data_IF_434120987762
#
_entry.id   IF_434120987762
#
_cell.length_a   1.000
_cell.length_b   1.000
_cell.length_c   1.000
_cell.angle_alpha   90.00
_cell.angle_beta   90.00
_cell.angle_gamma   90.00
#
_symmetry.space_group_name_H-M   'P 1'
#
loop_
_entity.id
_entity.type
_entity.pdbx_description
1 polymer ?
#
# COMPACT_ATOMS: atom_id res chain seq x y z
N UNK A 1 -2.62 4.14 -24.54
CA UNK A 1 -2.44 4.94 -22.77
C UNK A 1 -3.71 5.40 -22.34
N UNK A 2 -4.24 5.83 -23.29
CA UNK A 2 -5.89 6.31 -23.05
C UNK A 2 -6.44 5.54 -22.35
N UNK A 3 -6.83 4.03 -22.46
CA UNK A 3 -7.56 3.40 -21.95
C UNK A 3 -7.63 3.61 -20.43
N UNK A 4 -5.98 3.37 -20.33
CA UNK A 4 -5.75 2.54 -18.73
C UNK A 4 -6.16 4.12 -17.48
N UNK A 5 -6.04 5.48 -18.40
CA UNK A 5 -6.65 6.36 -17.49
C UNK A 5 -8.16 6.37 -17.34
N UNK A 6 -8.78 5.97 -18.46
CA UNK A 6 -9.97 6.07 -18.33
C UNK A 6 -10.23 5.16 -17.01
N UNK A 7 -9.65 3.70 -17.23
CA UNK A 7 -10.33 2.71 -16.08
C UNK A 7 -10.12 2.70 -14.60
N UNK A 8 -9.14 3.91 -14.64
CA UNK A 8 -8.53 4.28 -12.76
C UNK A 8 -9.44 5.34 -12.45
N UNK A 9 -9.81 6.97 -13.54
CA UNK A 9 -10.74 7.57 -13.07
C UNK A 9 -12.60 6.39 -12.57
N UNK A 10 -12.66 5.95 -13.25
CA UNK A 10 -14.44 4.75 -13.14
C UNK A 10 -13.91 4.53 -11.33
N UNK A 11 -12.83 3.74 -11.22
CA UNK A 11 -12.24 3.34 -10.08
C UNK A 11 -12.72 3.96 -8.91
N UNK A 12 -11.98 5.38 -9.20
CA UNK A 12 -11.94 6.53 -8.23
C UNK A 12 -13.50 6.76 -8.00
N UNK A 13 -14.54 7.13 -8.54
CA UNK A 13 -15.56 7.59 -8.78
C UNK A 13 -16.43 6.62 -7.77
N UNK A 14 -16.02 5.43 -8.40
CA UNK A 14 -16.96 4.45 -7.42
C UNK A 14 -16.51 4.40 -6.30
N UNK A 15 -15.23 4.22 -5.85
CA UNK A 15 -14.95 4.53 -4.22
C UNK A 15 -15.13 5.73 -3.61
N UNK A 16 -15.46 6.72 -4.07
CA UNK A 16 -16.18 8.04 -4.05
C UNK A 16 -17.33 8.54 -3.98
N UNK A 17 -18.17 7.59 -4.70
CA UNK A 17 -19.67 7.44 -4.53
C UNK A 17 -19.75 6.69 -3.20
N UNK A 18 -19.32 5.68 -3.27
CA UNK A 18 -19.78 4.82 -2.27
C UNK A 18 -18.90 5.39 -0.52
N UNK A 19 -17.90 5.89 -0.60
CA UNK A 19 -17.28 6.66 0.56
C UNK A 19 -17.74 8.10 1.00
N UNK A 20 -19.23 8.70 -0.39
CA UNK A 20 -19.68 9.62 0.43
C UNK A 20 -20.95 9.03 0.69
N UNK A 21 -21.71 7.75 0.26
CA UNK A 21 -22.44 6.97 0.77
C UNK A 21 -23.79 7.63 -0.21
N UNK A 22 -23.68 7.61 -1.80
CA UNK A 22 -24.19 8.03 -2.75
C UNK A 22 -24.64 6.53 -3.50
N UNK A 23 -23.67 5.39 -2.83
CA UNK A 23 -24.56 4.05 -3.48
C UNK A 23 -23.48 3.17 -2.22
N UNK A 24 -24.97 2.23 -1.94
CA UNK A 24 -24.35 1.55 -1.42
C UNK A 24 -23.03 0.84 -1.69
N UNK A 25 -22.17 -0.32 -1.04
CA UNK A 25 -21.39 -0.94 -0.94
C UNK A 25 -21.33 -2.21 -1.68
N UNK A 26 -22.26 -3.01 -1.66
CA UNK A 26 -23.13 -4.11 -2.71
C UNK A 26 -23.07 -3.60 -3.89
N UNK A 27 -23.52 -2.18 -4.06
CA UNK A 27 -24.08 -1.55 -5.65
C UNK A 27 -22.22 -1.20 -6.50
N UNK A 28 -21.92 -0.50 -5.37
CA UNK A 28 -20.28 -0.36 -5.33
C UNK A 28 -19.67 -1.57 -6.12
N UNK A 29 -19.49 -2.70 -5.25
CA UNK A 29 -18.62 -4.19 -5.48
C UNK A 29 -19.52 -4.42 -6.81
N UNK A 30 -20.86 -4.81 -7.06
CA UNK A 30 -21.23 -4.73 -8.72
C UNK A 30 -20.59 -4.09 -10.20
N UNK A 31 -20.80 -2.87 -9.63
CA UNK A 31 -19.78 -1.45 -10.92
C UNK A 31 -18.37 -1.95 -10.64
N UNK A 32 -17.78 -2.27 -9.82
CA UNK A 32 -16.24 -2.43 -9.99
C UNK A 32 -16.54 -3.58 -10.69
N UNK A 33 -17.04 -5.14 -10.23
CA UNK A 33 -16.80 -6.42 -11.12
C UNK A 33 -17.32 -6.17 -12.48
N UNK A 34 -17.75 -5.55 -12.62
CA UNK A 34 -18.62 -4.89 -14.42
C UNK A 34 -17.58 -3.99 -15.10
N UNK A 35 -16.40 -3.87 -14.62
CA UNK A 35 -15.85 -3.02 -15.18
C UNK A 35 -14.42 -4.29 -15.90
N UNK A 36 -14.51 -4.19 -17.42
CA UNK A 36 -13.63 -4.77 -18.30
C UNK A 36 -12.41 -4.62 -18.10
N UNK A 37 -11.52 -4.59 -17.58
CA UNK A 37 -9.75 -4.55 -17.58
C UNK A 37 -8.75 -4.66 -18.55
N UNK A 38 -8.37 -4.14 -19.52
CA UNK A 38 -7.81 -4.79 -20.33
C UNK A 38 -6.14 -5.47 -19.90
N UNK A 39 -5.75 -5.09 -18.97
CA UNK A 39 -4.73 -6.18 -18.04
C UNK A 39 -5.38 -7.15 -16.81
N UNK A 40 -4.31 -8.28 -16.53
CA UNK A 40 -4.90 -8.79 -15.64
C UNK A 40 -4.22 -8.47 -14.18
N UNK A 41 -3.24 -7.41 -14.48
CA UNK A 41 -3.18 -6.39 -13.45
C UNK A 41 -3.68 -5.66 -12.81
N UNK A 42 -4.52 -4.87 -13.64
CA UNK A 42 -5.70 -4.13 -13.41
C UNK A 42 -7.16 -4.94 -12.69
N UNK A 43 -7.04 -5.95 -12.94
CA UNK A 43 -7.98 -6.86 -13.23
C UNK A 43 -7.72 -7.43 -11.31
N UNK A 44 -6.43 -7.70 -10.69
CA UNK A 44 -6.31 -7.94 -9.54
C UNK A 44 -6.26 -6.56 -8.31
N UNK A 45 -6.04 -5.33 -9.01
CA UNK A 45 -5.82 -4.28 -7.94
C UNK A 45 -7.35 -3.95 -7.98
N UNK A 46 -8.45 -4.27 -8.59
CA UNK A 46 -10.06 -4.02 -8.24
C UNK A 46 -10.05 -5.24 -7.68
N UNK A 47 -9.92 -6.51 -7.48
CA UNK A 47 -10.54 -7.62 -7.03
C UNK A 47 -9.90 -7.02 -5.32
N UNK A 48 -8.65 -6.59 -5.53
CA UNK A 48 -8.31 -6.15 -3.86
C UNK A 48 -9.49 -5.02 -3.52
N UNK A 49 -9.36 -3.89 -4.68
CA UNK A 49 -10.30 -3.01 -3.84
C UNK A 49 -11.42 -3.00 -2.99
N UNK A 50 -12.23 -4.55 -4.44
CA UNK A 50 -13.18 -5.15 -3.77
C UNK A 50 -13.33 -5.55 -1.98
N UNK A 51 -12.08 -6.87 -2.33
CA UNK A 51 -11.95 -6.97 -0.90
C UNK A 51 -11.56 -6.19 0.16
N UNK A 52 -11.37 -5.45 0.05
CA UNK A 52 -11.48 -3.55 0.83
C UNK A 52 -12.70 -3.25 1.24
N UNK A 53 -13.54 -2.82 0.25
CA UNK A 53 -14.88 -2.19 0.42
C UNK A 53 -15.58 -3.68 0.57
N UNK A 54 -15.01 -5.08 1.28
CA UNK A 54 -15.79 -5.87 1.57
C UNK A 54 -15.43 -6.17 3.45
N UNK A 55 -14.48 -5.59 3.78
CA UNK A 55 -13.83 -6.06 4.96
C UNK A 55 -13.79 -4.40 6.05
N UNK A 56 -14.28 -3.70 5.53
CA UNK A 56 -14.15 -2.25 6.00
C UNK A 56 -15.58 -2.09 6.76
N UNK A 57 -15.14 -1.48 8.54
CA UNK A 57 -16.16 -1.43 8.76
C UNK A 57 -17.66 -0.49 8.16
N UNK A 58 -18.66 -0.73 8.68
CA UNK A 58 -19.90 0.05 7.96
C UNK A 58 -20.17 1.48 9.10
N UNK A 59 -20.03 1.19 10.33
CA UNK A 59 -19.81 2.07 11.33
C UNK A 59 -18.67 2.89 11.68
N UNK A 60 -18.81 4.10 12.02
CA UNK A 60 -17.25 4.84 11.85
C UNK A 60 -16.66 4.03 13.13
N UNK A 61 -15.18 4.20 12.93
CA UNK A 61 -14.46 3.50 13.74
C UNK A 61 -14.57 4.60 14.93
N UNK A 62 -14.38 3.92 16.49
CA UNK A 62 -14.11 4.63 17.48
C UNK A 62 -13.15 5.06 17.72
N UNK A 63 -12.66 6.63 18.55
CA UNK A 63 -11.48 7.53 17.77
C UNK A 63 -10.63 6.57 18.92
N UNK A 64 -10.30 5.67 19.23
CA UNK A 64 -9.76 4.94 20.36
C UNK A 64 -9.74 3.79 19.83
N UNK A 65 -9.70 3.53 18.59
CA UNK A 65 -9.17 2.37 17.83
C UNK A 65 -7.49 2.63 17.52
N UNK A 66 -6.59 1.42 18.21
CA UNK A 66 -5.16 1.88 17.88
C UNK A 66 -4.92 1.67 16.52
N UNK A 67 -3.96 2.21 15.45
CA UNK A 67 -3.57 2.62 14.44
C UNK A 67 -3.11 1.11 13.81
N UNK A 68 -2.33 0.47 14.66
CA UNK A 68 -1.72 -1.18 13.88
C UNK A 68 -2.60 -2.02 13.68
N UNK A 69 -4.25 -1.72 14.67
CA UNK A 69 -5.18 -2.60 15.11
C UNK A 69 -5.97 -2.74 13.76
N UNK A 70 -6.17 -1.28 13.01
CA UNK A 70 -6.34 -0.70 11.71
C UNK A 70 -5.71 -1.33 11.00
N UNK A 71 -4.14 -1.32 11.08
CA UNK A 71 -3.38 -1.55 9.54
C UNK A 71 -3.35 -2.98 9.54
N UNK A 72 -3.82 -3.74 10.36
CA UNK A 72 -3.26 -5.59 10.45
C UNK A 72 -4.63 -6.26 10.36
N UNK A 73 -5.82 -5.50 10.67
CA UNK A 73 -7.47 -5.68 10.49
C UNK A 73 -7.92 -5.63 8.81
N UNK A 74 -7.52 -4.48 8.37
CA UNK A 74 -7.99 -3.75 6.90
C UNK A 74 -6.50 -3.76 5.74
N UNK A 75 -5.74 -3.09 6.32
CA UNK A 75 -4.96 -3.14 5.26
C UNK A 75 -4.13 -3.96 4.54
N UNK A 76 -3.30 -4.71 6.14
CA UNK A 76 -2.75 -5.70 5.89
C UNK A 76 -3.03 -6.73 5.01
N UNK A 77 -4.08 -7.05 4.65
CA UNK A 77 -4.93 -8.29 3.94
C UNK A 77 -5.42 -7.97 2.58
N UNK A 78 -5.31 -6.30 2.81
CA UNK A 78 -5.46 -5.84 0.95
C UNK A 78 -4.18 -5.53 0.10
N UNK A 79 -2.91 -5.34 1.23
CA UNK A 79 -1.76 -5.37 0.42
C UNK A 79 -1.13 -6.42 0.13
N UNK A 80 -1.50 -7.78 1.08
CA UNK A 80 -0.96 -9.24 0.61
C UNK A 80 -0.84 -9.40 -0.59
N UNK A 81 -2.31 -9.51 -1.50
CA UNK A 81 -2.82 -9.84 -2.92
C UNK A 81 -2.26 -8.93 -3.58
N UNK A 82 -1.84 -7.88 -3.59
CA UNK A 82 -1.03 -6.32 -4.36
C UNK A 82 0.56 -7.03 -3.91
N UNK A 83 1.14 -7.57 -3.23
CA UNK A 83 2.66 -7.71 -3.25
C UNK A 83 3.05 -9.40 -3.17
N UNK A 84 2.20 -10.45 -3.16
CA UNK A 84 2.85 -11.47 -2.60
C UNK A 84 2.04 -12.68 -3.19
N UNK A 85 1.69 -12.53 -4.76
CA UNK A 85 1.56 -13.72 -5.81
C UNK A 85 2.64 -14.06 -6.65
N UNK A 86 3.06 -15.58 -6.15
CA UNK A 86 4.45 -16.07 -6.53
C UNK A 86 4.46 -16.38 -7.91
N UNK A 87 3.05 -16.69 -8.41
CA UNK A 87 2.50 -17.26 -9.81
C UNK A 87 2.32 -16.30 -11.33
N UNK A 88 2.09 -15.12 -10.56
CA UNK A 88 1.63 -14.08 -11.67
C UNK A 88 2.19 -12.85 -11.86
N UNK A 89 3.48 -12.97 -11.09
CA UNK A 89 3.83 -11.42 -10.41
C UNK A 89 3.27 -10.89 -9.75
N UNK A 90 4.08 -9.90 -8.98
CA UNK A 90 3.71 -8.29 -8.08
C UNK A 90 3.25 -7.49 -8.80
N UNK A 91 2.46 -6.97 -8.48
CA UNK A 91 1.28 -5.60 -9.01
C UNK A 91 2.28 -4.77 -8.56
N UNK A 92 2.42 -4.60 -7.21
CA UNK A 92 3.67 -3.36 -6.84
C UNK A 92 4.72 -4.60 -6.23
N UNK A 93 5.64 -3.61 -7.09
CA UNK A 93 7.19 -4.07 -6.47
C UNK A 93 7.96 -3.35 -5.44
N UNK A 94 7.97 -3.63 -4.37
CA UNK A 94 8.91 -3.14 -3.69
C UNK A 94 10.50 -2.24 -3.97
N UNK A 95 11.04 -1.39 -4.71
CA UNK A 95 11.92 -0.81 -5.61
C UNK A 95 12.60 -0.26 -4.57
N UNK A 96 14.04 -0.91 -3.97
CA UNK A 96 14.70 0.33 -3.39
C UNK A 96 14.84 1.58 -3.96
N UNK A 97 13.99 1.98 -5.09
CA UNK A 97 14.97 3.57 -5.10
C UNK A 97 13.95 4.30 -4.62
N UNK A 98 14.41 5.44 -4.00
CA UNK A 98 13.82 6.26 -3.26
C UNK A 98 13.22 7.56 -4.00
N UNK A 99 12.06 7.31 -4.49
CA UNK A 99 11.71 8.62 -5.31
C UNK A 99 11.96 9.82 -5.03
N UNK A 100 12.35 10.36 -6.41
CA UNK A 100 12.50 11.90 -6.60
C UNK A 100 11.99 12.91 -5.54
N UNK A 101 10.72 13.00 -5.33
CA UNK A 101 10.00 13.57 -4.16
C UNK A 101 10.54 13.45 -2.26
N UNK A 102 10.99 12.29 -2.65
CA UNK A 102 11.68 11.36 -1.15
C UNK A 102 13.29 12.36 -0.70
N UNK A 103 13.52 11.96 -2.22
CA UNK A 103 15.08 13.15 -2.20
C UNK A 103 14.94 14.17 -1.64
N UNK A 104 14.34 14.98 -2.01
CA UNK A 104 14.15 16.10 -1.96
C UNK A 104 13.53 16.49 -0.30
N UNK A 105 12.95 15.70 0.40
CA UNK A 105 12.44 15.66 1.78
C UNK A 105 14.00 15.19 2.42
N UNK A 106 14.80 14.47 1.89
CA UNK A 106 16.44 14.06 2.62
C UNK A 106 16.93 14.89 2.82
N UNK A 107 17.04 16.12 1.79
CA UNK A 107 18.08 17.24 1.61
C UNK A 107 18.33 17.93 3.33
N UNK A 108 16.78 17.77 3.89
CA UNK A 108 16.54 18.61 5.02
C UNK A 108 16.91 17.97 6.50
N UNK A 109 17.48 16.14 6.36
CA UNK A 109 17.89 15.67 7.13
C UNK A 109 19.02 14.53 6.81
N UNK A 110 20.61 15.92 7.25
CA UNK A 110 21.60 14.66 6.95
C UNK A 110 21.65 13.97 8.11
N UNK A 111 21.91 12.64 7.69
CA UNK A 111 21.49 11.56 8.54
C UNK A 111 23.34 11.84 9.20
N UNK A 112 23.56 11.99 10.32
CA UNK A 112 24.63 12.03 10.94
C UNK A 112 24.90 10.17 11.96
N UNK A 113 25.15 9.82 10.84
CA UNK A 113 25.59 8.21 11.25
C UNK A 113 27.38 7.99 10.96
N UNK A 114 27.89 8.56 11.58
CA UNK A 114 29.30 8.53 11.59
C UNK A 114 29.81 8.07 12.71
N UNK A 115 30.12 6.93 12.51
CA UNK A 115 31.21 5.81 13.47
C UNK A 115 31.35 6.19 14.20
N UNK A 116 31.30 5.73 15.39
CA UNK A 116 31.66 5.05 16.53
C UNK A 116 31.58 3.65 16.91
N UNK A 117 32.23 2.85 16.20
CA UNK A 117 32.50 1.35 16.52
C UNK A 117 33.40 0.64 15.53
N UNK A 118 34.49 1.20 15.86
CA UNK A 118 35.85 0.82 15.29
C UNK A 118 36.86 1.71 16.12
N UNK A 119 36.74 1.08 17.22
CA UNK A 119 38.06 1.02 18.47
C UNK A 119 37.72 0.61 19.71
N UNK A 120 37.78 -0.49 19.68
CA UNK A 120 38.32 -1.84 20.77
C UNK A 120 38.50 -3.00 20.58
N UNK A 121 39.21 -3.46 19.57
CA UNK A 121 39.36 -5.23 19.26
C UNK A 121 40.75 -5.26 19.33
N UNK A 122 41.61 -4.26 19.78
CA UNK A 122 42.97 -4.45 19.73
C UNK A 122 43.64 -4.71 21.71
N UNK A 123 43.08 -5.26 22.43
CA UNK A 123 43.46 -5.36 23.52
C UNK A 123 43.91 -6.67 24.43
N UNK A 124 43.66 -7.74 23.05
CA UNK A 124 43.91 -9.19 23.89
C UNK A 124 45.03 -9.99 23.13
N UNK A 125 45.79 -9.31 22.87
CA UNK A 125 47.11 -10.08 22.06
C UNK A 125 48.24 -9.31 22.44
N UNK A 126 48.55 -9.20 23.41
CA UNK A 126 49.96 -9.14 23.36
C UNK A 126 50.98 -8.43 24.50
N UNK A 127 50.59 -9.45 26.06
CA UNK A 127 51.77 -8.79 27.07
C UNK A 127 52.80 -10.22 26.81
N UNK A 128 54.23 -9.71 26.94
CA UNK A 128 54.80 -10.48 27.76
C UNK A 128 54.91 -10.32 29.00
#
# INVERSE_FOLDING_TARGET
MVLYHYSIAKILNIIQDVSTEIISRDKGTIELIVLVFPSQQETRFVKSIIRLIGKLPRNPMSVDTNGSELGSRYIDPFLCGLFDDPDYGVYLRWTNEITLEARKNNDYQKPTWHLHHQSLHETIYNQP
#
